data_IF_352489958386
#
_entry.id   IF_352489958386
#
_cell.length_a   1.000
_cell.length_b   1.000
_cell.length_c   1.000
_cell.angle_alpha   90.00
_cell.angle_beta   90.00
_cell.angle_gamma   90.00
#
_symmetry.space_group_name_H-M   'P 1'
#
loop_
_entity.id
_entity.type
_entity.pdbx_description
1 polymer ?
#
# COMPACT_ATOMS: atom_id res chain seq x y z
N UNK A 1 10.20 7.84 2.34
CA UNK A 1 8.93 7.86 2.92
C UNK A 1 8.12 6.93 2.03
N UNK A 2 7.47 5.79 1.88
CA UNK A 2 6.59 4.82 1.13
C UNK A 2 5.06 5.18 1.52
N UNK A 3 4.30 5.41 0.58
CA UNK A 3 2.81 5.37 0.83
C UNK A 3 2.13 4.23 -0.49
N UNK A 4 2.15 3.24 0.14
CA UNK A 4 1.90 1.88 -1.13
C UNK A 4 0.07 1.82 -1.05
N UNK A 5 -0.50 2.34 -1.92
CA UNK A 5 -2.02 1.95 -2.23
C UNK A 5 -2.29 0.61 -2.81
N UNK A 6 -3.64 0.45 -2.27
CA UNK A 6 -3.79 -1.09 -2.94
C UNK A 6 -5.71 -0.83 -3.10
N UNK A 7 -6.54 -1.64 -3.28
CA UNK A 7 -8.08 -1.58 -3.20
C UNK A 7 -8.82 -2.97 -3.36
N UNK A 8 -9.78 -3.07 -3.45
CA UNK A 8 -10.56 -3.67 -3.43
C UNK A 8 -11.93 -3.53 -3.94
N UNK A 9 -12.41 -4.33 -4.94
CA UNK A 9 -13.44 -3.88 -5.72
C UNK A 9 -13.99 -3.57 -7.45
N UNK A 10 -12.73 -3.85 -7.87
CA UNK A 10 -12.01 -4.08 -9.14
C UNK A 10 -13.03 -4.81 -9.97
N UNK A 11 -14.07 -5.40 -9.83
CA UNK A 11 -14.83 -6.59 -10.28
C UNK A 11 -15.94 -6.38 -10.76
N UNK A 12 -16.15 -6.90 -11.94
CA UNK A 12 -17.61 -6.67 -12.04
C UNK A 12 -18.71 -7.64 -11.22
N UNK A 13 -18.22 -7.96 -10.35
CA UNK A 13 -18.80 -8.95 -9.28
C UNK A 13 -19.40 -8.45 -8.29
N UNK A 14 -20.45 -7.79 -8.34
CA UNK A 14 -21.89 -7.25 -7.99
C UNK A 14 -21.91 -6.89 -6.32
N UNK A 15 -20.39 -6.37 -6.46
CA UNK A 15 -20.35 -5.39 -4.58
C UNK A 15 -20.96 -3.74 -5.08
N UNK A 16 -21.68 -3.50 -4.13
CA UNK A 16 -21.79 -1.93 -4.99
C UNK A 16 -20.28 -1.04 -3.66
N UNK A 17 -19.21 -1.75 -3.65
CA UNK A 17 -18.56 -0.70 -3.24
C UNK A 17 -17.11 -1.25 -3.85
N UNK A 18 -16.04 0.13 -3.69
CA UNK A 18 -15.03 -0.12 -4.37
C UNK A 18 -14.22 0.66 -2.93
N UNK A 19 -13.44 0.15 -2.61
CA UNK A 19 -12.81 1.09 -0.87
C UNK A 19 -11.06 0.89 -1.78
N UNK A 20 -10.25 2.12 -1.81
CA UNK A 20 -8.78 2.79 -1.80
C UNK A 20 -8.22 2.84 -0.64
N UNK A 21 -7.26 2.00 -0.09
CA UNK A 21 -6.37 2.09 1.29
C UNK A 21 -5.28 2.51 0.95
N UNK A 22 -4.65 3.68 1.51
CA UNK A 22 -3.47 4.15 1.63
C UNK A 22 -2.61 3.84 2.49
N UNK A 23 -1.28 3.16 3.27
CA UNK A 23 -0.52 3.01 4.11
C UNK A 23 0.90 3.88 3.80
N UNK A 24 0.99 4.52 4.90
CA UNK A 24 2.21 5.39 4.98
C UNK A 24 3.44 4.99 6.44
N UNK A 25 4.37 4.78 5.89
CA UNK A 25 5.55 4.42 6.73
C UNK A 25 6.87 5.35 5.99
N UNK A 26 7.47 5.82 7.33
CA UNK A 26 8.86 6.45 6.83
C UNK A 26 9.68 4.99 6.80
N UNK A 27 10.99 5.00 6.60
CA UNK A 27 11.47 4.18 6.42
C UNK A 27 12.33 3.59 7.48
N UNK A 28 12.24 4.23 8.50
CA UNK A 28 12.84 3.79 9.90
C UNK A 28 11.56 3.24 10.31
N UNK A 29 10.49 2.95 10.58
CA UNK A 29 9.38 2.53 10.61
C UNK A 29 9.09 1.23 10.11
N UNK A 30 9.38 0.97 8.93
CA UNK A 30 8.57 0.10 8.06
C UNK A 30 9.03 -1.45 9.19
N UNK A 31 10.11 -1.45 9.38
CA UNK A 31 10.18 -3.03 10.19
C UNK A 31 9.24 -2.80 11.43
N UNK A 32 7.95 -1.92 11.94
CA UNK A 32 7.08 -2.46 12.91
C UNK A 32 6.23 -2.16 12.19
N UNK A 33 5.97 -1.75 10.83
CA UNK A 33 4.87 -2.47 10.02
C UNK A 33 4.97 -4.10 9.93
N UNK A 34 6.24 -4.44 9.54
CA UNK A 34 6.24 -5.47 9.23
C UNK A 34 5.92 -6.51 10.52
N UNK A 35 6.36 -5.88 11.05
CA UNK A 35 6.28 -6.86 12.85
C UNK A 35 4.86 -6.82 13.05
N UNK A 36 3.68 -5.88 12.99
CA UNK A 36 2.67 -5.77 13.74
C UNK A 36 1.92 -6.66 12.88
N UNK A 37 2.14 -6.88 11.09
CA UNK A 37 1.67 -7.88 10.14
C UNK A 37 1.73 -8.82 10.65
N UNK A 38 2.88 -9.36 11.40
CA UNK A 38 3.48 -11.18 11.36
C UNK A 38 2.86 -11.25 12.81
N UNK A 39 2.79 -10.12 13.38
CA UNK A 39 1.85 -10.42 15.02
C UNK A 39 0.37 -11.25 14.70
N UNK A 40 0.31 -10.40 13.60
CA UNK A 40 -1.72 -10.96 13.38
C UNK A 40 -1.57 -12.03 12.48
N UNK A 41 -0.44 -12.71 11.69
CA UNK A 41 -0.11 -13.88 11.28
C UNK A 41 -1.00 -13.22 9.75
N UNK A 42 -0.64 -12.25 9.09
CA UNK A 42 -0.69 -11.67 8.06
C UNK A 42 0.02 -11.53 7.02
N UNK A 43 1.69 -12.50 7.17
CA UNK A 43 2.50 -12.88 6.63
C UNK A 43 3.08 -12.19 5.07
N UNK A 44 3.61 -10.96 5.28
CA UNK A 44 3.90 -9.87 4.08
C UNK A 44 5.11 -10.75 3.07
N UNK A 45 4.75 -10.44 1.80
CA UNK A 45 5.78 -10.85 0.83
C UNK A 45 5.34 -12.25 0.26
N UNK A 46 4.66 -12.78 1.26
CA UNK A 46 4.20 -14.40 1.26
C UNK A 46 2.72 -14.61 0.25
N UNK A 47 1.93 -13.75 0.89
CA UNK A 47 0.53 -13.80 0.47
C UNK A 47 -0.09 -12.20 -0.05
N UNK A 48 -1.47 -12.30 -0.57
CA UNK A 48 -1.97 -11.17 -0.41
C UNK A 48 -3.55 -11.37 0.10
N UNK A 49 -4.23 -10.28 0.63
CA UNK A 49 -5.56 -10.68 1.18
C UNK A 49 -6.28 -11.91 0.61
N UNK A 50 -6.94 -11.94 -0.68
CA UNK A 50 -7.45 -12.41 -1.18
C UNK A 50 -6.61 -14.67 -1.24
N UNK A 51 -5.64 -14.51 -1.34
CA UNK A 51 -4.55 -15.54 -1.09
C UNK A 51 -4.28 -16.31 0.13
N UNK A 52 -4.79 -15.74 1.26
CA UNK A 52 -4.23 -15.89 2.60
C UNK A 52 -5.55 -17.10 2.70
N UNK A 53 -6.80 -16.53 2.15
CA UNK A 53 -8.09 -17.73 2.58
C UNK A 53 -7.74 -18.78 1.49
N UNK A 54 -7.58 -19.17 0.90
CA UNK A 54 -6.97 -20.16 -0.34
C UNK A 54 -5.62 -20.93 -0.13
N UNK A 55 -5.05 -20.23 0.89
CA UNK A 55 -3.41 -21.33 0.96
C UNK A 55 -3.19 -21.59 2.23
N UNK A 56 -4.14 -20.92 3.56
CA UNK A 56 -3.60 -21.12 4.74
C UNK A 56 -5.13 -22.05 5.04
N UNK A 57 -6.20 -22.10 4.80
CA UNK A 57 -7.29 -22.50 4.87
C UNK A 57 -7.65 -21.86 6.10
N UNK A 58 -7.30 -20.64 6.19
CA UNK A 58 -8.02 -19.47 6.99
C UNK A 58 -9.31 -19.20 6.45
N UNK A 59 -10.43 -19.12 7.29
CA UNK A 59 -11.86 -18.89 6.99
C UNK A 59 -11.98 -17.10 6.45
N UNK A 60 -13.08 -16.98 6.00
CA UNK A 60 -13.00 -15.30 5.98
C UNK A 60 -13.13 -14.45 7.18
N UNK A 61 -13.68 -15.23 8.05
CA UNK A 61 -13.97 -14.86 9.18
C UNK A 61 -12.71 -14.49 10.17
N UNK A 62 -11.75 -15.97 10.26
CA UNK A 62 -9.92 -15.57 11.14
C UNK A 62 -9.45 -14.68 10.14
N UNK A 63 -9.98 -14.29 8.88
CA UNK A 63 -8.85 -13.16 8.08
C UNK A 63 -9.97 -11.27 8.64
N UNK A 64 -10.85 -11.81 8.81
CA UNK A 64 -11.70 -10.25 9.57
C UNK A 64 -10.87 -10.15 10.95
N UNK A 65 -10.59 -10.86 11.34
CA UNK A 65 -10.46 -10.70 12.96
C UNK A 65 -8.75 -10.51 13.30
N UNK A 66 -8.02 -11.17 12.39
CA UNK A 66 -6.53 -10.65 12.03
C UNK A 66 -6.46 -9.43 11.80
N UNK A 67 -7.27 -9.05 10.74
CA UNK A 67 -6.98 -8.04 9.85
C UNK A 67 -7.57 -6.77 10.75
N UNK A 68 -8.38 -6.70 11.88
CA UNK A 68 -9.16 -6.06 12.59
C UNK A 68 -8.16 -5.65 13.84
N UNK A 69 -7.44 -7.00 14.61
CA UNK A 69 -6.24 -6.59 15.63
C UNK A 69 -4.95 -6.17 14.58
N UNK A 70 -4.65 -6.09 13.62
CA UNK A 70 -3.35 -5.58 12.74
C UNK A 70 -4.15 -3.89 12.92
N UNK A 71 -5.20 -3.51 12.19
CA UNK A 71 -5.69 -2.14 12.10
C UNK A 71 -5.51 -1.47 13.80
N UNK A 72 -5.44 -2.13 14.62
CA UNK A 72 -5.49 -1.84 16.50
C UNK A 72 -4.14 -1.59 16.62
N UNK A 73 -3.38 -2.59 16.15
CA UNK A 73 -1.78 -3.11 16.38
C UNK A 73 -1.40 -1.36 15.72
N UNK A 74 -1.80 -1.18 14.74
CA UNK A 74 -1.53 -0.14 14.02
C UNK A 74 -1.37 1.38 14.75
N UNK A 75 -2.01 1.51 15.43
CA UNK A 75 -2.18 2.38 16.13
C UNK A 75 -1.76 2.90 17.24
N UNK A 76 -0.91 2.18 17.44
CA UNK A 76 0.49 1.87 18.49
C UNK A 76 1.89 2.28 17.69
N UNK A 77 1.67 2.52 16.43
CA UNK A 77 2.76 2.53 15.12
C UNK A 77 2.95 4.01 14.76
N UNK A 78 3.97 4.59 14.83
CA UNK A 78 4.45 5.92 13.28
C UNK A 78 3.45 5.86 12.05
N UNK A 79 2.74 4.29 11.92
CA UNK A 79 2.82 4.01 10.84
C UNK A 79 1.32 5.04 10.79
N UNK A 80 0.97 5.77 8.97
CA UNK A 80 -0.65 6.28 9.58
C UNK A 80 -0.98 5.49 8.13
N UNK A 81 -2.38 4.98 8.30
CA UNK A 81 -3.39 4.80 6.99
C UNK A 81 -4.59 5.56 7.07
N UNK A 82 -5.06 5.71 5.42
CA UNK A 82 -6.55 6.32 5.39
C UNK A 82 -7.02 5.53 4.13
N UNK A 83 -8.48 5.20 4.60
CA UNK A 83 -9.41 4.61 3.51
C UNK A 83 -10.47 5.92 2.78
N UNK A 84 -10.59 5.50 1.36
CA UNK A 84 -11.56 6.14 0.73
C UNK A 84 -12.61 5.62 -0.04
N UNK A 85 -13.76 5.02 0.49
CA UNK A 85 -15.29 4.32 -0.35
C UNK A 85 -15.94 4.72 -1.15
N UNK A 86 -15.91 4.49 -2.49
CA UNK A 86 -17.25 4.46 -3.12
C UNK A 86 -18.01 3.79 -3.10
N UNK A 87 -19.14 4.39 -3.26
CA UNK A 87 -20.35 3.44 -3.33
C UNK A 87 -21.40 3.06 -4.72
N UNK A 88 -21.56 2.06 -5.22
CA UNK A 88 -22.62 2.37 -7.06
C UNK A 88 -21.79 1.98 -8.11
N UNK A 89 -21.83 2.12 -8.98
CA UNK A 89 -20.97 2.27 -10.75
C UNK A 89 -20.21 3.70 -10.60
N UNK A 90 -18.14 3.35 -10.38
CA UNK A 90 -17.50 4.52 -10.32
C UNK A 90 -16.79 4.11 -11.46
N UNK A 91 -16.33 5.57 -12.07
CA UNK A 91 -15.68 5.29 -13.39
C UNK A 91 -14.36 5.58 -12.85
N UNK A 92 -13.23 5.52 -13.67
CA UNK A 92 -11.80 5.51 -13.31
C UNK A 92 -11.48 6.74 -12.75
N UNK A 93 -12.13 7.68 -13.10
CA UNK A 93 -12.23 9.11 -12.05
C UNK A 93 -12.26 9.22 -10.51
N UNK A 94 -13.12 8.25 -10.25
CA UNK A 94 -13.40 8.03 -9.20
C UNK A 94 -12.47 7.15 -8.28
N UNK A 95 -12.48 6.13 -8.84
CA UNK A 95 -11.28 5.48 -8.38
C UNK A 95 -9.76 5.93 -7.52
N UNK A 96 -9.61 6.96 -9.19
CA UNK A 96 -7.80 7.73 -9.07
C UNK A 96 -8.27 8.63 -7.93
N UNK A 97 -9.12 9.46 -7.88
CA UNK A 97 -9.66 10.04 -6.63
C UNK A 97 -9.66 9.63 -5.13
N UNK A 98 -10.20 8.68 -5.36
CA UNK A 98 -10.16 7.72 -3.48
C UNK A 98 -8.87 7.41 -3.35
N UNK A 99 -8.03 6.72 -4.52
CA UNK A 99 -6.28 6.21 -4.23
C UNK A 99 -5.84 7.98 -3.68
N UNK A 100 -6.25 8.35 -4.45
CA UNK A 100 -4.85 9.99 -4.42
C UNK A 100 -5.05 10.59 -3.38
N UNK A 101 -6.65 10.40 -2.79
CA UNK A 101 -7.33 11.23 -1.23
C UNK A 101 -6.51 10.14 -0.35
N UNK A 102 -6.64 9.03 -0.68
CA UNK A 102 -6.68 8.38 0.39
C UNK A 102 -4.74 8.44 0.84
N UNK A 103 -3.98 8.57 -0.07
CA UNK A 103 -2.75 8.49 0.00
C UNK A 103 -2.16 10.00 1.00
N UNK A 104 -2.84 11.40 0.63
CA UNK A 104 -3.15 12.64 0.88
C UNK A 104 -3.26 12.66 2.25
N UNK A 105 -4.52 11.97 2.81
CA UNK A 105 -4.88 11.90 3.90
C UNK A 105 -3.99 10.84 5.18
N UNK A 106 -3.28 9.95 4.54
CA UNK A 106 -2.37 9.20 5.17
C UNK A 106 -1.21 9.83 5.51
N UNK A 107 -1.01 10.65 4.31
CA UNK A 107 0.53 11.69 4.66
C UNK A 107 -0.09 12.65 5.66
N UNK A 108 -0.96 13.48 5.51
CA UNK A 108 -1.69 14.76 6.35
C UNK A 108 -2.07 14.60 7.86
N UNK A 109 -2.54 12.96 8.13
CA UNK A 109 -2.83 12.74 9.11
C UNK A 109 -1.60 12.72 9.95
N UNK A 110 -0.33 11.78 9.61
CA UNK A 110 0.46 11.94 10.46
C UNK A 110 1.53 13.38 10.79
N UNK A 111 0.82 14.17 10.14
CA UNK A 111 1.98 15.96 10.26
C UNK A 111 1.43 16.82 11.70
N UNK A 112 0.13 15.80 12.67
CA UNK A 112 0.15 15.88 14.09
C UNK A 112 1.30 15.62 14.90
N UNK A 113 1.72 14.42 14.29
CA UNK A 113 2.79 13.60 15.18
C UNK A 113 4.25 13.74 14.81
N UNK A 114 4.22 13.76 12.83
CA UNK A 114 5.82 13.61 12.69
C UNK A 114 5.88 14.89 11.62
N UNK A 115 5.52 15.64 12.00
CA UNK A 115 5.69 16.80 10.70
C UNK A 115 7.27 16.98 10.25
N UNK A 116 7.71 17.31 11.43
CA UNK A 116 8.86 17.53 11.13
C UNK A 116 9.82 16.66 10.05
N UNK A 117 9.61 15.48 10.24
CA UNK A 117 10.25 13.95 9.49
C UNK A 117 9.75 14.02 8.52
N UNK A 118 8.12 14.49 8.39
CA UNK A 118 7.79 14.02 7.15
C UNK A 118 7.98 15.74 6.01
N UNK A 119 8.22 16.57 6.39
CA UNK A 119 8.90 17.67 6.05
C UNK A 119 10.72 17.54 5.43
N UNK A 120 11.33 16.76 5.98
CA UNK A 120 12.30 16.10 5.90
C UNK A 120 13.16 15.07 4.04
N UNK A 121 11.56 14.49 4.69
CA UNK A 121 11.23 13.11 3.08
C UNK A 121 10.68 13.53 2.22
N UNK A 122 10.96 12.11 1.35
CA UNK A 122 10.26 12.21 0.48
C UNK A 122 9.53 11.22 -0.26
N UNK A 123 8.40 11.21 -0.71
CA UNK A 123 7.42 10.26 -0.54
C UNK A 123 7.34 9.98 -2.15
N UNK A 124 7.13 8.09 -2.03
CA UNK A 124 6.87 7.91 -3.25
C UNK A 124 5.74 6.99 -3.21
N UNK A 125 4.61 7.82 -3.80
CA UNK A 125 3.60 7.05 -3.82
C UNK A 125 3.17 5.85 -4.75
N UNK A 126 3.03 4.40 -4.06
CA UNK A 126 3.22 3.39 -4.93
C UNK A 126 1.99 2.67 -5.02
N UNK A 127 1.46 3.12 -6.50
CA UNK A 127 0.56 1.91 -6.87
C UNK A 127 0.82 0.55 -6.89
N UNK A 128 -0.27 -0.46 -7.06
CA UNK A 128 -0.39 -1.64 -7.33
C UNK A 128 -0.73 -1.91 -8.84
N UNK A 129 0.24 -1.85 -9.72
CA UNK A 129 0.12 -2.49 -10.90
C UNK A 129 0.86 -1.82 -12.34
N UNK A 130 0.75 -2.28 -13.55
CA UNK A 130 1.28 -1.70 -14.43
C UNK A 130 1.35 -0.62 -15.30
N UNK A 131 1.86 0.10 -15.36
CA UNK A 131 1.59 1.68 -15.98
C UNK A 131 1.44 1.27 -17.60
N UNK A 132 0.10 1.66 -17.65
CA UNK A 132 -0.32 1.19 -19.13
C UNK A 132 -0.86 2.18 -19.50
N UNK A 133 -0.11 3.09 -20.55
CA UNK A 133 -0.45 3.97 -21.30
C UNK A 133 -1.49 4.17 -22.62
N UNK A 134 -2.52 3.33 -22.54
CA UNK A 134 -3.49 3.12 -23.59
C UNK A 134 -5.04 2.72 -22.24
N UNK A 135 -4.80 2.18 -20.56
CA UNK A 135 -5.83 2.57 -19.98
C UNK A 135 -6.06 4.18 -19.27
N UNK A 136 -7.28 4.16 -19.25
CA UNK A 136 -7.98 5.56 -18.70
C UNK A 136 -7.87 5.46 -17.32
N UNK A 137 -7.34 4.70 -17.10
CA UNK A 137 -7.42 4.86 -15.20
C UNK A 137 -5.72 5.06 -14.95
N UNK A 138 -4.70 4.84 -15.47
CA UNK A 138 -3.32 5.44 -15.15
C UNK A 138 -3.54 6.57 -15.31
N UNK A 139 -3.78 6.83 -16.41
CA UNK A 139 -4.11 8.87 -16.66
C UNK A 139 -4.36 9.23 -16.09
N UNK A 140 -5.33 8.83 -15.99
CA UNK A 140 -6.20 9.72 -14.41
C UNK A 140 -5.48 9.85 -13.27
N UNK A 141 -5.52 8.37 -12.82
CA UNK A 141 -4.61 8.87 -11.39
C UNK A 141 -3.25 9.22 -11.72
N UNK A 142 -2.50 9.63 -12.59
CA UNK A 142 -1.42 10.64 -12.90
C UNK A 142 -1.72 12.41 -12.83
N UNK A 143 -2.82 12.16 -13.75
CA UNK A 143 -3.78 13.58 -13.35
C UNK A 143 -4.03 14.25 -12.16
N UNK A 144 -4.86 13.58 -10.99
CA UNK A 144 -5.86 13.26 -9.98
C UNK A 144 -4.32 13.55 -8.72
N UNK A 145 -3.02 12.53 -8.95
CA UNK A 145 -2.16 12.78 -7.90
C UNK A 145 -0.97 14.02 -8.77
N UNK A 146 -0.85 14.60 -9.71
CA UNK A 146 -0.92 15.96 -10.08
C UNK A 146 -1.86 17.13 -8.81
N UNK A 147 -3.07 16.94 -9.09
CA UNK A 147 -3.90 17.87 -8.32
C UNK A 147 -3.54 17.55 -6.79
N UNK A 148 -3.94 16.88 -6.17
CA UNK A 148 -3.76 16.28 -4.69
C UNK A 148 -2.28 16.96 -4.22
N UNK A 149 -1.27 16.90 -5.02
CA UNK A 149 0.10 16.50 -4.73
C UNK A 149 0.55 18.00 -5.45
N UNK A 150 0.01 19.16 -5.59
CA UNK A 150 0.44 20.51 -6.51
C UNK A 150 1.68 21.08 -5.49
N UNK A 151 2.05 21.95 -6.36
CA UNK A 151 3.65 22.85 -6.01
C UNK A 151 3.19 23.02 -4.17
N UNK A 152 2.09 23.35 -4.28
CA UNK A 152 1.50 23.87 -2.41
C UNK A 152 2.04 22.71 -1.57
N UNK A 153 0.93 21.39 -2.17
CA UNK A 153 1.72 20.53 -1.15
C UNK A 153 3.03 20.67 -0.51
N UNK A 154 3.50 20.16 -2.03
CA UNK A 154 5.06 19.92 -2.31
C UNK A 154 5.98 21.10 -0.90
N UNK A 155 5.50 22.21 -1.28
CA UNK A 155 6.38 22.97 -0.53
C UNK A 155 6.19 23.11 0.79
N UNK A 156 4.73 22.96 1.40
CA UNK A 156 3.67 23.06 2.66
C UNK A 156 3.82 21.60 3.34
N UNK A 157 4.51 20.57 2.47
CA UNK A 157 4.52 19.21 3.38
C UNK A 157 5.39 18.20 2.79
N UNK A 158 5.68 17.83 1.64
CA UNK A 158 6.82 16.99 1.44
C UNK A 158 6.54 16.72 -0.56
N UNK A 159 7.47 16.52 -1.01
CA UNK A 159 7.43 16.16 -2.51
C UNK A 159 6.92 14.76 -2.22
N UNK A 160 5.88 14.25 -3.47
CA UNK A 160 5.39 13.01 -3.53
C UNK A 160 5.69 12.75 -5.34
N UNK A 161 6.20 11.05 -5.09
CA UNK A 161 6.52 10.72 -6.55
C UNK A 161 5.64 9.41 -7.01
N UNK A 162 4.59 9.73 -7.75
CA UNK A 162 4.07 8.32 -8.13
C UNK A 162 4.81 7.32 -9.09
N UNK A 163 5.07 6.11 -8.26
CA UNK A 163 5.41 5.41 -8.77
C UNK A 163 4.54 3.84 -9.01
N UNK A 164 4.66 3.39 -10.22
CA UNK A 164 3.67 2.03 -10.49
C UNK A 164 4.43 0.64 -10.28
N UNK A 165 4.12 -0.11 -9.51
CA UNK A 165 4.83 -1.68 -9.70
C UNK A 165 4.20 -2.14 -9.34
N UNK A 166 4.61 -3.76 -10.39
CA UNK A 166 3.81 -4.73 -9.90
C UNK A 166 3.67 -5.46 -9.29
N UNK A 167 2.89 -6.20 -9.02
CA UNK A 167 2.85 -7.10 -7.41
C UNK A 167 3.44 -6.16 -6.14
N UNK A 168 3.31 -4.65 -6.20
CA UNK A 168 3.31 -4.12 -5.22
C UNK A 168 3.34 -4.68 -3.87
N UNK A 169 1.61 -4.70 -3.46
CA UNK A 169 1.59 -5.79 -2.48
C UNK A 169 2.25 -6.98 -2.25
N UNK A 170 3.03 -7.21 -3.26
CA UNK A 170 3.64 -8.84 -2.62
C UNK A 170 5.33 -8.09 -2.23
N UNK A 171 5.32 -7.08 -2.91
CA UNK A 171 6.89 -6.52 -2.33
C UNK A 171 7.38 -5.50 -1.32
N UNK A 172 6.33 -4.65 -1.05
CA UNK A 172 6.11 -3.79 -0.05
C UNK A 172 5.09 -3.92 0.87
N UNK A 173 5.61 -3.68 2.17
CA UNK A 173 4.38 -4.28 3.32
C UNK A 173 3.55 -2.94 3.26
N UNK A 174 3.79 -2.01 2.89
CA UNK A 174 2.56 -0.65 3.36
C UNK A 174 1.48 -1.30 2.17
N UNK A 175 2.08 -1.42 0.53
CA UNK A 175 1.30 -1.75 -0.58
C UNK A 175 0.29 -3.51 0.27
N UNK A 176 0.43 -4.13 0.62
CA UNK A 176 0.35 -4.98 1.17
C UNK A 176 -0.67 -5.30 2.33
N UNK A 177 -0.27 -4.17 3.31
CA UNK A 177 -1.49 -3.37 4.18
C UNK A 177 -2.63 -3.19 3.91
N UNK A 178 -2.40 -2.44 2.33
CA UNK A 178 -3.15 -1.54 2.18
C UNK A 178 -4.18 -2.76 1.24
N UNK A 179 -4.05 -3.70 0.92
CA UNK A 179 -4.57 -4.62 0.09
C UNK A 179 -5.68 -5.25 1.81
N UNK A 180 -5.00 -5.79 2.49
CA UNK A 180 -5.78 -6.46 3.73
C UNK A 180 -6.69 -5.47 4.27
N UNK A 181 -6.64 -4.38 4.67
CA UNK A 181 -7.16 -3.35 5.17
C UNK A 181 -8.09 -3.16 4.59
N UNK A 182 -8.25 -2.88 3.05
CA UNK A 182 -9.27 -2.62 1.80
C UNK A 182 -9.95 -3.96 1.87
N UNK A 183 -9.54 -4.83 1.42
CA UNK A 183 -10.48 -6.04 1.63
C UNK A 183 -11.43 -5.58 2.93
N UNK A 184 -10.45 -6.01 4.20
CA UNK A 184 -11.40 -5.75 5.50
C UNK A 184 -12.55 -4.87 5.01
N UNK A 185 -12.31 -3.82 4.80
CA UNK A 185 -13.76 -2.68 4.99
C UNK A 185 -14.80 -2.95 3.68
N UNK A 186 -14.05 -3.86 2.84
CA UNK A 186 -15.60 -3.88 1.79
C UNK A 186 -16.03 -5.54 2.19
N UNK A 187 -15.56 -6.06 2.92
CA UNK A 187 -16.33 -7.24 3.55
C UNK A 187 -17.19 -6.85 4.11
N UNK A 188 -16.51 -5.87 5.04
CA UNK A 188 -17.59 -5.93 6.57
C UNK A 188 -18.98 -4.64 5.44
N UNK A 189 -18.57 -3.80 4.97
CA UNK A 189 -19.78 -2.98 4.51
C UNK A 189 -20.88 -3.75 3.44
N UNK A 190 -20.06 -4.93 2.68
CA UNK A 190 -20.81 -5.82 1.94
C UNK A 190 -22.03 -6.52 2.69
N UNK A 191 -21.06 -7.01 4.23
CA UNK A 191 -22.06 -8.01 5.37
C UNK A 191 -23.09 -7.13 6.01
N UNK A 192 -23.73 -5.73 5.51
CA UNK A 192 -24.33 -4.52 5.75
C UNK A 192 -23.95 -3.88 7.11
N UNK A 193 -22.71 -3.78 7.25
CA UNK A 193 -22.18 -3.04 8.01
C UNK A 193 -22.44 -1.47 7.44
N UNK A 194 -21.85 -0.56 8.16
CA UNK A 194 -22.01 0.72 8.40
C UNK A 194 -20.56 1.53 8.29
N UNK A 195 -20.78 2.54 7.30
CA UNK A 195 -18.97 3.39 7.44
C UNK A 195 -19.04 3.98 8.81
N UNK A 196 -20.25 4.42 8.94
CA UNK A 196 -20.12 5.15 10.36
C UNK A 196 -19.74 4.53 11.51
N UNK A 197 -19.41 3.45 11.37
CA UNK A 197 -19.44 2.09 12.70
C UNK A 197 -17.85 1.67 12.41
N UNK A 198 -17.06 1.75 11.47
CA UNK A 198 -15.52 1.75 11.27
C UNK A 198 -14.72 2.88 12.27
N UNK A 199 -14.04 2.37 12.80
CA UNK A 199 -13.26 3.13 13.74
C UNK A 199 -11.95 3.45 13.15
N UNK A 200 -11.62 4.19 12.41
CA UNK A 200 -10.25 4.97 11.99
C UNK A 200 -10.19 5.68 10.69
N UNK A 201 -9.67 6.23 10.11
CA UNK A 201 -9.36 7.14 8.75
C UNK A 201 -10.08 6.85 7.64
N UNK A 202 -11.47 6.51 7.56
CA UNK A 202 -12.42 6.18 6.65
C UNK A 202 -13.09 6.96 6.08
N UNK A 203 -13.48 7.24 4.89
CA UNK A 203 -14.58 8.71 4.89
C UNK A 203 -14.80 7.62 2.88
N UNK A 204 -16.04 8.33 3.02
CA UNK A 204 -17.11 8.11 1.93
C UNK A 204 -16.31 9.31 1.13
N UNK A 205 -16.24 8.75 -0.98
CA UNK A 205 -15.78 9.25 -1.83
C UNK A 205 -16.48 10.71 -1.91
N UNK A 206 -16.10 12.22 -1.83
CA UNK A 206 -16.67 13.35 -2.16
C UNK A 206 -16.79 13.82 -3.50
N UNK A 207 -17.28 14.32 -4.81
CA UNK A 207 -17.61 14.28 -5.78
C UNK A 207 -16.53 15.36 -5.90
N UNK A 208 -16.73 16.56 -5.18
CA UNK A 208 -15.31 18.15 -4.94
C UNK A 208 -14.21 17.49 -4.86
N UNK A 209 -13.77 16.11 -4.72
CA UNK A 209 -12.15 15.43 -4.89
C UNK A 209 -11.89 15.16 -6.02
N UNK A 210 -12.69 15.30 -6.93
CA UNK A 210 -12.74 14.68 -8.44
C UNK A 210 -12.13 15.66 -9.26
N UNK A 211 -10.88 16.26 -9.10
CA UNK A 211 -10.12 17.25 -9.83
C UNK A 211 -9.00 16.87 -10.78
N UNK A 212 -9.04 16.05 -11.61
CA UNK A 212 -7.30 15.58 -12.44
C UNK A 212 -7.18 17.12 -13.26
N UNK A 213 -6.28 17.31 -13.05
CA UNK A 213 -5.26 18.43 -13.46
C UNK A 213 -4.89 17.81 -14.52
N UNK A 214 -4.94 19.17 -15.85
CA UNK A 214 -4.84 19.00 -17.27
C UNK A 214 -3.55 18.55 -17.87
N UNK A 215 -2.68 18.33 -17.26
CA UNK A 215 -1.58 17.40 -17.29
C UNK A 215 -0.58 16.55 -16.26
N UNK A 216 -0.85 15.15 -16.98
CA UNK A 216 -0.77 14.46 -15.87
C UNK A 216 1.15 14.35 -15.49
N UNK A 217 1.35 13.55 -14.05
CA UNK A 217 2.75 13.75 -13.76
C UNK A 217 3.29 12.64 -14.58
N UNK A 218 4.88 12.81 -14.88
CA UNK A 218 5.67 12.24 -15.14
C UNK A 218 5.52 11.02 -13.75
N UNK A 219 5.23 9.39 -14.17
CA UNK A 219 5.51 8.33 -13.01
C UNK A 219 7.19 8.28 -12.89
N UNK A 220 7.45 8.05 -11.54
CA UNK A 220 8.80 7.58 -10.89
C UNK A 220 9.25 6.09 -11.00
N UNK A 221 10.62 6.57 -11.71
CA UNK A 221 11.08 4.46 -11.49
C UNK A 221 11.47 4.11 -10.89
N UNK A 222 11.42 3.37 -10.27
CA UNK A 222 12.64 2.70 -9.03
C UNK A 222 13.40 1.88 -9.31
N UNK A 223 14.64 1.86 -9.11
CA UNK A 223 15.96 1.53 -9.47
C UNK A 223 15.44 -0.07 -9.20
N UNK A 224 15.94 -1.16 -10.33
CA UNK A 224 15.67 -2.07 -10.58
C UNK A 224 16.70 -3.17 -9.52
N UNK A 225 16.64 -4.19 -8.72
CA UNK A 225 16.99 -5.23 -8.33
C UNK A 225 17.16 -6.23 -8.87
N UNK A 226 18.92 -7.01 -9.28
CA UNK A 226 18.45 -8.07 -9.98
C UNK A 226 17.81 -9.69 -8.87
N UNK A 227 16.71 -10.20 -9.09
CA UNK A 227 16.19 -10.85 -8.53
C UNK A 227 17.35 -12.18 -8.18
N UNK A 228 17.29 -12.99 -7.27
CA UNK A 228 18.14 -14.21 -7.09
C UNK A 228 17.21 -15.06 -7.30
N UNK A 229 18.71 -16.23 -8.32
CA UNK A 229 17.59 -17.06 -9.26
C UNK A 229 17.29 -18.42 -8.70
N UNK A 230 15.70 -18.86 -8.53
CA UNK A 230 15.28 -19.84 -7.77
C UNK A 230 14.54 -19.40 -6.65
N UNK A 231 14.89 -17.95 -6.41
CA UNK A 231 14.09 -17.53 -4.92
C UNK A 231 13.54 -16.04 -5.24
N UNK A 232 11.87 -16.28 -5.42
CA UNK A 232 11.17 -15.42 -5.58
C UNK A 232 10.89 -14.64 -4.07
N UNK A 233 10.91 -14.78 -3.10
CA UNK A 233 10.43 -14.22 -2.25
C UNK A 233 11.33 -13.85 -1.39
N UNK A 234 12.73 -14.39 -1.83
CA UNK A 234 14.01 -13.12 -0.96
C UNK A 234 14.01 -12.22 -2.07
N UNK A 235 13.51 -12.61 -3.50
CA UNK A 235 14.27 -11.16 -4.57
C UNK A 235 13.12 -9.94 -3.85
N UNK A 236 11.70 -10.19 -3.59
CA UNK A 236 10.83 -9.79 -3.29
C UNK A 236 11.13 -8.60 -1.99
N UNK A 237 11.64 -9.22 -1.26
CA UNK A 237 11.98 -8.73 0.39
C UNK A 237 12.99 -8.06 -0.30
N UNK A 238 14.42 -8.51 -0.90
CA UNK A 238 15.53 -7.34 -1.00
C UNK A 238 15.29 -6.51 -2.03
N UNK A 239 14.26 -6.62 -2.64
CA UNK A 239 13.75 -5.55 -3.34
C UNK A 239 12.98 -4.25 -2.21
N UNK A 240 12.52 -4.65 -1.73
CA UNK A 240 11.39 -4.24 -0.38
C UNK A 240 13.21 -3.53 0.41
N UNK A 241 13.93 -3.80 1.04
CA UNK A 241 15.17 -3.95 1.76
C UNK A 241 15.81 -2.60 1.27
N UNK A 242 15.86 -2.50 -0.23
CA UNK A 242 17.16 -1.36 -0.76
C UNK A 242 15.62 -0.73 -1.86
N UNK A 243 14.46 -0.22 -1.32
CA UNK A 243 13.86 0.70 -1.78
C UNK A 243 14.05 0.44 -3.16
N UNK A 244 13.49 -0.54 -4.13
CA UNK A 244 14.07 -1.12 -5.34
C UNK A 244 12.90 -1.64 -5.92
N UNK A 245 12.43 -1.57 -7.32
CA UNK A 245 11.83 -2.63 -8.18
C UNK A 245 12.09 -3.97 -8.71
N UNK A 246 11.29 -4.98 -9.34
CA UNK A 246 11.82 -6.00 -9.82
C UNK A 246 11.47 -5.66 -11.39
N UNK A 247 12.10 -5.84 -11.84
CA UNK A 247 11.84 -5.36 -13.39
C UNK A 247 11.14 -6.94 -14.05
N UNK A 248 9.75 -6.66 -15.05
CA UNK A 248 8.87 -7.42 -15.72
C UNK A 248 9.73 -8.22 -16.15
N UNK A 249 10.90 -8.73 -17.13
CA UNK A 249 11.93 -8.85 -17.61
C UNK A 249 13.40 -9.09 -16.64
N UNK A 250 13.09 -10.36 -15.48
CA UNK A 250 14.42 -10.12 -15.04
C UNK A 250 15.57 -11.27 -15.51
N UNK A 251 16.60 -10.17 -15.38
CA UNK A 251 18.20 -10.54 -15.57
C UNK A 251 18.46 -11.48 -13.67
N UNK A 252 17.97 -12.87 -13.62
CA UNK A 252 18.16 -13.44 -12.17
C UNK A 252 19.77 -13.33 -12.09
N UNK A 253 20.45 -13.29 -10.73
CA UNK A 253 21.71 -13.02 -10.35
C UNK A 253 21.65 -14.64 -9.47
N UNK A 254 23.09 -15.07 -9.67
CA UNK A 254 23.45 -15.96 -8.45
C UNK A 254 23.88 -15.49 -7.31
N UNK A 255 24.02 -14.12 -7.05
CA UNK A 255 24.59 -13.52 -5.82
C UNK A 255 23.17 -13.44 -5.23
N UNK A 256 23.73 -13.21 -3.84
CA UNK A 256 22.42 -13.49 -2.71
C UNK A 256 22.85 -12.55 -1.39
N UNK A 257 22.36 -11.48 -1.51
CA UNK A 257 23.18 -11.19 0.04
C UNK A 257 22.13 -10.83 1.25
N UNK A 258 21.06 -11.85 0.86
CA UNK A 258 19.50 -11.62 1.50
C UNK A 258 19.99 -12.00 3.06
N UNK A 259 20.74 -12.91 3.51
CA UNK A 259 21.11 -13.63 4.86
C UNK A 259 21.78 -11.86 5.57
N UNK A 260 22.76 -11.14 5.23
CA UNK A 260 23.15 -10.22 5.43
C UNK A 260 22.73 -9.23 5.61
N UNK A 261 21.79 -9.18 4.86
CA UNK A 261 20.84 -7.15 4.52
C UNK A 261 20.00 -7.76 5.96
N UNK A 262 19.00 -8.98 6.06
CA UNK A 262 18.11 -9.81 6.94
C UNK A 262 18.89 -9.08 8.69
N UNK A 263 20.41 -9.96 8.43
CA UNK A 263 21.28 -10.00 10.13
C UNK A 263 21.24 -8.20 9.97
N UNK A 264 21.08 -7.27 9.36
CA UNK A 264 20.90 -6.17 9.69
C UNK A 264 19.62 -5.61 10.42
N UNK A 265 18.43 -5.64 10.22
CA UNK A 265 17.51 -5.57 10.75
C UNK A 265 17.60 -6.06 12.40
N UNK A 266 17.16 -4.82 12.73
CA UNK A 266 17.02 -4.64 14.69
C UNK A 266 16.01 -5.82 15.52
N UNK A 267 14.83 -5.03 14.41
CA UNK A 267 13.36 -6.24 14.69
C UNK A 267 13.86 -7.55 15.10
N UNK A 268 13.47 -8.14 16.12
CA UNK A 268 13.88 -9.59 16.07
C UNK A 268 12.36 -10.48 15.42
N UNK A 269 11.16 -9.94 15.28
CA UNK A 269 10.14 -10.46 15.14
C UNK A 269 10.15 -10.72 13.51
N UNK A 270 10.44 -9.91 13.19
CA UNK A 270 10.87 -9.33 11.91
C UNK A 270 12.27 -10.59 10.79
N UNK A 271 13.45 -10.27 12.05
CA UNK A 271 14.24 -10.64 11.53
C UNK A 271 14.62 -12.84 11.60
N UNK A 272 13.29 -13.19 12.49
CA UNK A 272 12.66 -14.36 13.12
C UNK A 272 12.08 -14.85 11.59
N UNK A 273 10.88 -13.97 11.32
CA UNK A 273 10.04 -14.23 10.49
C UNK A 273 11.10 -14.44 9.12
N UNK A 274 11.67 -13.06 8.48
CA UNK A 274 12.28 -13.63 7.48
C UNK A 274 13.41 -14.37 7.18
N UNK A 275 14.04 -14.93 8.14
CA UNK A 275 15.29 -16.28 8.13
C UNK A 275 14.64 -17.62 7.98
N UNK A 276 13.37 -17.54 9.25
CA UNK A 276 13.20 -18.73 9.79
C UNK A 276 11.59 -18.92 9.05
N UNK A 277 10.92 -18.09 8.51
CA UNK A 277 9.65 -18.52 8.09
C UNK A 277 9.09 -18.23 6.95
N UNK A 278 10.15 -17.90 6.13
CA UNK A 278 10.03 -17.45 4.73
C UNK A 278 10.68 -18.63 3.99
#
# INVERSE_FOLDING_TARGET
>A
MVVGVDESGNDATGSDYYVAVAVRALRADETALVSAMVENDLRPFEHKSVSTVRHRGMTPEERQERVGGFITDLDETDVSWSAVVCSGSHSNRAHAAASSVAAKKSITSALATDAERIAQSRAVLLHDGKPDPYQGFTDTLRRQTRSDFDTGFEQGVCPVYLAFLQDADRTYPESNAADYVAGYIRNYLNDGGSLTAIDGPVDSLDSSWIQPAERPVQPYHLEDVRPVKGEGVRSLVLAWLLGRGIPNEPAPTTDNPYRALVDEIDNSVVKTYLLEEL
#
